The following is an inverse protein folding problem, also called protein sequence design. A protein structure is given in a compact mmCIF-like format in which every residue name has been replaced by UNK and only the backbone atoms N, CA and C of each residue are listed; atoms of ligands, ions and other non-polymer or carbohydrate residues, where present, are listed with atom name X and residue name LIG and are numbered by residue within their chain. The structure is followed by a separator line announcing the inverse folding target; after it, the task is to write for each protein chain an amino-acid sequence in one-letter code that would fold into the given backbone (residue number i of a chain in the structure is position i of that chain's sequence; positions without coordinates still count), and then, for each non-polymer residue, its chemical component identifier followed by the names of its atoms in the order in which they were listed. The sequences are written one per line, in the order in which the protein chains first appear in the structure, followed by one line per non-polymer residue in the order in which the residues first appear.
data_IF_421570699471
#
_entry.id   IF_421570699471
#
_cell.length_a   1.000
_cell.length_b   1.000
_cell.length_c   1.000
_cell.angle_alpha   90.00
_cell.angle_beta   90.00
_cell.angle_gamma   90.00
#
_symmetry.space_group_name_H-M   'P 1'
#
loop_
_entity.id
_entity.type
_entity.pdbx_description
1 polymer ?
#
# COMPACT_ATOMS: atom_id res chain seq x y z
N UNK A 1 -2.97 13.32 26.84
CA UNK A 1 -4.19 12.48 26.19
C UNK A 1 -5.26 13.53 25.93
N UNK A 2 -5.10 13.71 24.24
CA UNK A 2 -5.96 14.43 23.78
C UNK A 2 -6.95 13.54 22.56
N UNK A 3 -7.79 12.95 22.84
CA UNK A 3 -8.65 12.45 22.40
C UNK A 3 -9.52 13.02 22.15
N UNK A 4 -9.70 13.39 20.67
CA UNK A 4 -10.62 13.95 20.01
C UNK A 4 -11.77 13.14 18.91
N UNK A 5 -12.26 12.24 19.68
CA UNK A 5 -13.31 11.04 18.54
C UNK A 5 -13.60 12.24 17.61
N UNK A 6 -13.07 12.39 16.16
CA UNK A 6 -14.33 12.83 15.24
C UNK A 6 -15.50 11.95 15.11
N UNK A 7 -16.27 12.78 15.39
CA UNK A 7 -18.05 12.72 15.13
C UNK A 7 -18.72 12.02 13.68
N UNK A 8 -17.41 12.08 12.88
CA UNK A 8 -17.69 11.68 11.24
C UNK A 8 -16.55 10.67 11.20
N UNK A 9 -16.82 9.60 11.78
CA UNK A 9 -15.66 7.81 11.30
C UNK A 9 -14.71 8.17 10.15
N UNK A 10 -13.91 9.41 10.27
CA UNK A 10 -12.48 9.24 9.55
C UNK A 10 -11.66 8.67 10.24
N UNK A 11 -10.75 7.45 9.82
CA UNK A 11 -9.83 6.89 10.25
C UNK A 11 -8.79 7.64 10.53
N UNK A 12 -8.03 7.58 11.86
CA UNK A 12 -7.60 8.50 12.26
C UNK A 12 -5.94 8.84 11.02
N UNK A 13 -5.77 7.74 10.54
CA UNK A 13 -4.43 7.99 9.29
C UNK A 13 -5.34 8.79 8.25
N UNK A 14 -6.46 8.74 7.72
CA UNK A 14 -7.46 9.67 6.79
C UNK A 14 -6.76 10.87 7.62
N UNK A 15 -7.04 11.75 8.36
CA UNK A 15 -7.15 13.05 9.12
C UNK A 15 -5.85 13.17 9.14
N UNK A 16 -4.85 12.34 9.42
CA UNK A 16 -2.97 12.78 9.53
C UNK A 16 -2.80 12.95 7.83
N UNK A 17 -3.23 12.01 7.08
CA UNK A 17 -3.07 12.50 5.48
C UNK A 17 -3.53 14.56 5.43
N UNK A 18 -4.59 14.37 5.30
CA UNK A 18 -5.46 15.81 5.42
C UNK A 18 -4.62 16.95 6.08
N UNK A 19 -4.38 16.62 7.56
CA UNK A 19 -3.49 17.72 7.78
C UNK A 19 -1.74 18.00 7.76
N UNK A 20 -1.32 16.85 6.81
CA UNK A 20 0.15 17.15 5.70
C UNK A 20 -0.28 17.60 4.87
N UNK A 21 -1.20 17.65 4.03
CA UNK A 21 -1.65 18.01 2.85
C UNK A 21 -1.84 19.66 2.98
N UNK A 22 -2.40 20.12 4.14
CA UNK A 22 -3.52 21.23 4.84
C UNK A 22 -1.94 22.05 4.94
N UNK A 23 -1.03 21.69 5.66
CA UNK A 23 -0.16 22.14 6.01
C UNK A 23 1.19 22.80 5.02
N UNK A 24 1.28 21.74 3.88
CA UNK A 24 1.80 22.12 2.55
C UNK A 24 0.88 23.13 1.84
N UNK A 25 -0.18 23.05 1.93
CA UNK A 25 -1.12 24.30 1.11
C UNK A 25 -0.32 25.85 1.75
N UNK A 26 -0.60 25.67 3.14
CA UNK A 26 -1.05 26.72 3.95
C UNK A 26 0.87 27.41 3.61
N UNK A 27 1.97 26.58 4.00
CA UNK A 27 3.25 26.81 3.81
C UNK A 27 3.33 27.45 2.18
N UNK A 28 2.61 27.10 1.63
CA UNK A 28 2.80 27.70 0.00
C UNK A 28 1.79 29.14 -0.11
N UNK A 29 0.71 29.18 0.46
CA UNK A 29 0.12 30.22 0.20
C UNK A 29 1.29 31.57 1.01
N UNK A 30 1.20 30.88 2.20
CA UNK A 30 2.63 32.19 2.75
C UNK A 30 3.55 32.22 1.93
N UNK A 31 4.17 31.71 1.42
CA UNK A 31 5.30 31.67 0.39
C UNK A 31 4.89 33.09 -0.58
N UNK A 32 3.74 32.59 -0.96
CA UNK A 32 2.91 33.52 -1.97
C UNK A 32 2.13 34.98 -1.60
N UNK A 33 2.72 35.56 -0.14
CA UNK A 33 2.04 36.61 0.55
C UNK A 33 0.16 36.21 0.22
N UNK A 34 -0.37 35.17 -0.14
CA UNK A 34 -1.67 35.17 0.02
C UNK A 34 -2.13 35.15 1.67
N UNK A 35 -1.04 34.32 2.50
CA UNK A 35 -1.40 34.24 3.94
C UNK A 35 -0.15 34.61 5.00
N UNK A 36 -0.92 35.07 5.59
CA UNK A 36 0.37 35.72 6.56
C UNK A 36 0.62 35.21 8.11
N UNK A 37 -0.33 34.06 8.49
CA UNK A 37 -0.04 33.13 9.82
C UNK A 37 0.45 31.94 9.45
N UNK A 38 1.40 31.74 10.76
CA UNK A 38 2.20 31.04 10.67
C UNK A 38 1.37 29.20 10.46
N UNK A 39 1.38 28.39 9.59
CA UNK A 39 0.51 27.04 9.90
C UNK A 39 0.91 26.36 10.98
N UNK A 40 2.38 26.45 11.88
CA UNK A 40 2.66 25.98 12.80
C UNK A 40 2.00 25.96 14.14
N UNK A 41 1.27 27.50 13.99
CA UNK A 41 0.01 28.17 15.10
C UNK A 41 -1.19 27.51 15.12
N UNK A 42 -1.98 26.93 13.46
CA UNK A 42 -3.04 26.18 13.44
C UNK A 42 -3.18 25.15 13.73
N UNK A 43 -2.07 24.42 13.27
CA UNK A 43 -1.64 22.81 13.77
C UNK A 43 -1.56 21.96 14.52
N UNK A 44 -2.22 21.23 15.46
CA UNK A 44 -2.13 20.66 16.87
C UNK A 44 -0.81 20.21 16.88
N UNK A 45 -0.26 21.37 18.17
CA UNK A 45 1.56 21.26 18.78
C UNK A 45 1.26 19.58 18.78
N UNK A 46 2.52 18.94 18.66
CA UNK A 46 2.56 17.40 18.65
C UNK A 46 2.40 16.76 17.19
N UNK A 47 1.76 17.71 16.08
CA UNK A 47 1.68 16.89 14.81
C UNK A 47 2.91 16.73 14.35
N UNK A 48 3.69 15.36 14.22
CA UNK A 48 4.43 14.77 13.79
C UNK A 48 4.03 13.32 13.67
N UNK A 49 3.30 12.70 12.43
CA UNK A 49 3.48 11.94 12.54
C UNK A 49 4.35 10.60 12.78
N UNK A 50 4.75 10.09 13.50
CA UNK A 50 5.94 9.36 13.75
C UNK A 50 4.94 7.60 12.64
N UNK A 51 5.08 7.80 11.44
CA UNK A 51 5.39 6.90 10.33
C UNK A 51 6.14 5.50 10.68
N UNK A 52 5.46 4.75 11.45
CA UNK A 52 5.88 3.34 12.09
C UNK A 52 5.92 2.17 10.33
N UNK A 53 6.90 1.90 9.90
CA UNK A 53 7.04 1.14 8.77
C UNK A 53 6.78 -0.17 9.33
N UNK A 54 5.75 -1.10 8.48
CA UNK A 54 5.06 -2.26 8.93
C UNK A 54 6.52 -3.00 8.83
N UNK A 55 6.98 -3.89 10.34
CA UNK A 55 8.45 -4.43 10.03
C UNK A 55 8.18 -6.06 10.02
N UNK A 56 6.93 -6.62 9.65
CA UNK A 56 6.27 -7.90 9.84
C UNK A 56 6.42 -8.08 7.80
N UNK A 57 7.09 -8.52 7.44
CA UNK A 57 6.98 -9.66 6.04
C UNK A 57 6.94 -10.86 6.13
N UNK A 58 6.18 -11.60 5.16
CA UNK A 58 6.27 -12.96 5.10
C UNK A 58 7.62 -13.41 5.11
N UNK A 59 7.66 -15.07 5.96
CA UNK A 59 8.51 -15.49 5.17
C UNK A 59 8.00 -16.39 3.87
N UNK A 60 9.17 -17.09 3.60
CA UNK A 60 9.08 -18.37 2.96
C UNK A 60 8.19 -19.54 3.02
N UNK A 61 8.55 -19.72 4.10
CA UNK A 61 7.23 -20.66 4.45
C UNK A 61 5.95 -20.11 4.19
N UNK A 62 6.03 -19.42 4.90
CA UNK A 62 3.68 -18.52 4.77
C UNK A 62 3.99 -17.70 3.92
N UNK A 63 4.88 -17.73 2.87
CA UNK A 63 4.76 -17.61 1.28
C UNK A 63 4.52 -18.75 0.77
N UNK A 64 5.27 -19.90 1.04
CA UNK A 64 4.95 -20.89 -0.01
C UNK A 64 2.86 -21.62 0.74
N UNK A 65 2.85 -21.46 1.67
CA UNK A 65 1.35 -21.52 2.51
C UNK A 65 0.61 -20.78 1.45
N UNK A 66 0.47 -19.41 1.29
CA UNK A 66 -0.04 -18.46 0.64
C UNK A 66 -0.66 -19.07 -0.89
N UNK A 67 0.58 -19.07 -1.58
CA UNK A 67 0.34 -19.76 -3.18
C UNK A 67 -0.28 -21.26 -3.23
N UNK A 68 -0.49 -22.23 -1.56
CA UNK A 68 -1.31 -23.17 -1.64
C UNK A 68 -2.51 -23.07 -2.23
N UNK A 69 -3.09 -22.04 -1.47
CA UNK A 69 -4.26 -21.49 -1.12
C UNK A 69 -5.34 -20.92 -2.32
N UNK A 70 -4.40 -20.29 -3.06
CA UNK A 70 -4.73 -19.58 -4.46
C UNK A 70 -4.82 -20.45 -5.90
N UNK A 71 -5.71 -20.37 -6.36
CA UNK A 71 -5.84 -20.26 -8.03
C UNK A 71 -4.79 -20.36 -8.51
N UNK A 72 -4.27 -21.06 -9.64
CA UNK A 72 -2.86 -21.13 -10.42
C UNK A 72 -2.83 -19.91 -10.85
N UNK A 73 -3.45 -19.08 -11.41
CA UNK A 73 -3.26 -18.06 -11.99
C UNK A 73 -2.80 -16.41 -11.13
N UNK A 74 -3.53 -16.53 -9.63
CA UNK A 74 -3.44 -15.82 -8.63
C UNK A 74 -1.68 -16.06 -8.42
N UNK A 75 -2.16 -17.28 -7.47
CA UNK A 75 -0.38 -17.72 -7.00
C UNK A 75 0.61 -17.33 -8.23
N UNK A 76 0.33 -17.87 -9.35
CA UNK A 76 1.59 -16.94 -9.82
C UNK A 76 1.68 -15.71 -10.59
N UNK A 77 0.70 -14.46 -10.28
CA UNK A 77 0.76 -13.04 -9.76
C UNK A 77 1.33 -12.77 -8.45
N UNK A 78 1.20 -13.61 -7.59
CA UNK A 78 1.76 -12.99 -5.99
C UNK A 78 3.26 -13.69 -5.84
N UNK A 79 3.62 -14.26 -6.49
CA UNK A 79 4.95 -15.15 -6.57
C UNK A 79 5.68 -13.97 -7.67
N UNK A 80 5.16 -13.30 -8.51
CA UNK A 80 6.15 -12.67 -9.34
C UNK A 80 6.19 -11.60 -8.57
N UNK A 81 5.22 -10.95 -7.66
CA UNK A 81 5.07 -9.49 -7.03
C UNK A 81 6.33 -9.34 -6.02
N UNK A 82 6.20 -10.70 -5.15
CA UNK A 82 7.03 -10.83 -4.37
C UNK A 82 8.73 -11.12 -4.60
N UNK A 83 9.02 -11.96 -6.00
CA UNK A 83 10.24 -12.04 -6.78
C UNK A 83 10.65 -10.29 -7.01
N UNK A 84 9.73 -9.46 -7.62
CA UNK A 84 10.57 -8.32 -8.36
C UNK A 84 10.46 -7.50 -7.46
N UNK A 85 8.93 -7.04 -6.49
CA UNK A 85 8.79 -6.18 -5.73
C UNK A 85 7.63 -5.47 -6.55
N UNK A 86 7.04 -5.72 -7.89
CA UNK A 86 6.31 -5.14 -8.49
C UNK A 86 5.00 -4.76 -7.85
N UNK A 87 4.37 -3.80 -8.11
CA UNK A 87 3.17 -3.07 -7.71
C UNK A 87 1.77 -3.75 -8.30
N UNK A 88 1.26 -4.19 -7.49
CA UNK A 88 -0.19 -4.44 -7.86
C UNK A 88 -0.98 -3.82 -9.62
N UNK A 89 -0.61 -2.54 -9.86
CA UNK A 89 -1.06 -1.71 -10.86
C UNK A 89 0.07 -2.46 -12.03
N UNK A 90 1.17 -2.92 -11.68
CA UNK A 90 1.91 -3.43 -12.98
C UNK A 90 2.16 -4.87 -13.19
N UNK A 91 0.68 -5.70 -13.12
CA UNK A 91 1.24 -6.92 -13.76
C UNK A 91 1.89 -6.87 -15.13
N UNK A 92 2.46 -7.94 -15.51
CA UNK A 92 2.99 -7.89 -17.02
C UNK A 92 1.54 -8.29 -17.82
N UNK A 93 1.63 -7.92 -18.97
CA UNK A 93 0.46 -7.56 -19.41
C UNK A 93 -0.01 -9.08 -19.49
N UNK A 94 -1.41 -9.32 -19.58
CA UNK A 94 -2.20 -10.12 -18.79
C UNK A 94 -2.76 -11.43 -20.24
N UNK A 95 -1.71 -11.11 -21.16
CA UNK A 95 -1.47 -12.21 -22.25
C UNK A 95 -0.49 -13.74 -21.57
N UNK A 96 0.36 -13.27 -20.41
CA UNK A 96 1.82 -14.18 -20.10
C UNK A 96 0.74 -15.18 -19.20
N UNK A 97 -0.04 -14.61 -18.11
CA UNK A 97 -1.14 -16.12 -17.29
C UNK A 97 -1.89 -16.39 -17.88
N UNK A 98 -2.72 -16.11 -19.14
CA UNK A 98 -3.71 -16.76 -19.44
C UNK A 98 -3.42 -17.48 -20.95
N UNK A 99 -2.15 -17.82 -21.06
CA UNK A 99 -1.59 -18.60 -22.33
C UNK A 99 -1.31 -19.95 -21.34
N UNK A 100 -0.99 -19.78 -20.11
CA UNK A 100 -0.73 -21.38 -19.78
C UNK A 100 -1.88 -22.24 -19.13
N UNK A 101 -3.45 -21.99 -19.42
CA UNK A 101 -4.51 -22.77 -19.38
C UNK A 101 -4.66 -23.88 -20.33
N UNK A 102 -3.62 -24.30 -21.35
CA UNK A 102 -3.57 -25.03 -22.60
C UNK A 102 -2.86 -25.83 -22.58
N UNK A 103 -1.89 -25.94 -21.67
CA UNK A 103 -0.65 -27.08 -21.49
C UNK A 103 -0.77 -27.84 -20.11
N UNK A 104 -1.78 -28.70 -20.55
CA UNK A 104 -1.88 -29.84 -19.34
C UNK A 104 -2.37 -31.05 -20.27
N UNK A 105 -1.03 -31.61 -20.93
CA UNK A 105 -1.48 -32.91 -21.30
C UNK A 105 -0.01 -32.86 -22.73
N UNK A 106 1.41 -34.15 -22.12
CA UNK A 106 1.55 -35.06 -21.44
C UNK A 106 2.95 -35.31 -20.73
N UNK A 107 3.13 -35.23 -19.65
CA UNK A 107 3.83 -36.38 -19.39
C UNK A 107 3.31 -37.66 -18.77
N UNK A 108 3.54 -38.66 -19.36
CA UNK A 108 2.85 -40.14 -19.19
C UNK A 108 4.16 -40.42 -18.42
N UNK A 109 4.46 -40.50 -17.26
CA UNK A 109 5.18 -41.64 -16.43
C UNK A 109 4.65 -43.04 -16.81
N UNK A 110 5.65 -44.01 -17.30
CA UNK A 110 5.82 -45.42 -17.05
C UNK A 110 6.82 -45.45 -16.83
N UNK A 111 7.27 -46.78 -15.99
CA UNK A 111 7.96 -47.01 -14.48
C UNK A 111 9.24 -47.34 -15.15
#
# INVERSE_FOLDING_TARGET
MLRAASDRGGSEGIIHKELVTLRAALKLARRAGLWNVDPAALLPVAFAPEYKPRSRCLTRRELARLLAELSPDRAARVAFMVATSAELSAPPETGWFRSRRGRSSSCSATP
#
